data_IF_456593362554
#
_entry.id   IF_456593362554
#
_cell.length_a   1.000
_cell.length_b   1.000
_cell.length_c   1.000
_cell.angle_alpha   90.00
_cell.angle_beta   90.00
_cell.angle_gamma   90.00
#
_symmetry.space_group_name_H-M   'P 1'
#
loop_
_entity.id
_entity.type
_entity.pdbx_description
1 polymer ?
#
# COMPACT_ATOMS: atom_id res chain seq x y z
N UNK A 1 17.98 2.09 -12.56
CA UNK A 1 16.40 2.49 -11.60
C UNK A 1 15.92 1.03 -11.00
N UNK A 2 15.93 1.09 -9.71
CA UNK A 2 15.24 0.00 -8.90
C UNK A 2 13.91 -0.60 -9.90
N UNK A 3 14.42 -1.65 -10.27
CA UNK A 3 13.22 -2.51 -10.68
C UNK A 3 12.24 -2.33 -9.37
N UNK A 4 10.51 -1.76 -10.12
CA UNK A 4 9.11 -1.68 -9.92
C UNK A 4 9.16 -2.80 -9.19
N UNK A 5 9.41 -4.00 -9.79
CA UNK A 5 8.82 -5.29 -9.32
C UNK A 5 9.72 -6.22 -8.36
N UNK A 6 10.76 -5.42 -7.70
CA UNK A 6 11.75 -5.60 -6.62
C UNK A 6 11.02 -4.43 -5.35
N UNK A 7 11.05 -5.10 -4.07
CA UNK A 7 11.31 -4.14 -2.74
C UNK A 7 12.42 -3.31 -2.67
N UNK A 8 12.33 -2.23 -2.58
CA UNK A 8 12.99 -0.62 -2.39
C UNK A 8 13.72 -1.16 -1.14
N UNK A 9 13.58 -2.16 0.14
CA UNK A 9 14.28 -2.23 0.93
C UNK A 9 15.15 -3.54 1.05
N UNK A 10 14.72 -4.39 0.49
CA UNK A 10 15.78 -5.56 0.26
C UNK A 10 15.90 -6.26 -1.05
N UNK A 11 15.51 -5.64 -2.04
CA UNK A 11 15.49 -5.38 -3.53
C UNK A 11 15.01 -7.36 -4.01
N UNK A 12 14.54 -8.30 -2.76
CA UNK A 12 13.93 -8.98 -3.32
C UNK A 12 12.53 -9.11 -4.55
N UNK A 13 11.98 -10.21 -5.01
CA UNK A 13 10.61 -10.01 -5.78
C UNK A 13 9.60 -9.70 -4.73
N UNK A 14 8.99 -8.53 -5.28
CA UNK A 14 7.91 -7.79 -4.29
C UNK A 14 6.41 -8.31 -5.42
N UNK A 15 5.95 -9.39 -5.45
CA UNK A 15 4.51 -9.38 -5.76
C UNK A 15 3.87 -8.63 -5.13
N UNK A 16 2.64 -7.52 -5.58
CA UNK A 16 1.21 -6.60 -4.69
C UNK A 16 0.49 -7.88 -4.01
N UNK A 17 0.36 -7.47 -2.89
CA UNK A 17 -0.72 -8.27 -2.16
C UNK A 17 -0.95 -7.38 -0.96
N UNK A 18 -2.23 -6.88 -1.24
CA UNK A 18 -2.62 -5.68 -0.19
C UNK A 18 -2.82 -6.33 0.92
N UNK A 19 -2.13 -5.66 1.79
CA UNK A 19 -2.14 -6.15 3.09
C UNK A 19 -0.28 -6.42 3.73
N UNK A 20 0.07 -7.32 2.58
CA UNK A 20 1.56 -8.23 2.58
C UNK A 20 2.32 -7.24 2.11
N UNK A 21 2.39 -6.54 0.82
CA UNK A 21 2.93 -5.81 -0.22
C UNK A 21 2.14 -4.84 -0.98
N UNK A 22 2.35 -3.52 -0.98
CA UNK A 22 2.21 -2.37 -1.68
C UNK A 22 3.14 -1.21 -2.09
N UNK A 23 3.08 -0.17 -3.55
CA UNK A 23 3.95 0.33 -3.81
C UNK A 23 3.50 1.91 -3.81
N UNK A 24 4.79 2.43 -3.42
CA UNK A 24 4.22 4.22 -3.52
C UNK A 24 4.88 4.17 -4.87
N UNK A 25 4.00 4.54 -5.89
CA UNK A 25 4.47 5.99 -7.07
C UNK A 25 5.11 7.01 -6.93
N UNK A 26 5.63 6.79 -7.63
CA UNK A 26 7.18 7.86 -7.51
C UNK A 26 6.77 9.44 -7.79
N UNK A 27 5.74 9.63 -8.39
CA UNK A 27 5.16 11.18 -8.58
C UNK A 27 4.98 11.60 -7.32
N UNK A 28 4.14 10.80 -6.06
CA UNK A 28 4.10 11.19 -4.84
C UNK A 28 5.63 12.11 -4.15
N UNK A 29 6.94 11.63 -4.82
CA UNK A 29 7.92 12.37 -4.17
C UNK A 29 8.27 12.44 -3.07
N UNK A 30 7.82 11.05 -1.86
CA UNK A 30 8.36 10.51 -0.61
C UNK A 30 9.40 10.48 -0.59
N UNK A 31 10.55 11.24 -0.12
CA UNK A 31 12.02 10.37 0.51
C UNK A 31 11.91 9.26 0.33
N UNK A 32 13.47 8.98 -0.25
CA UNK A 32 13.49 7.30 0.54
C UNK A 32 14.35 7.03 1.13
N UNK A 33 14.37 7.00 2.80
CA UNK A 33 15.43 6.89 3.59
C UNK A 33 16.11 5.29 3.78
N UNK A 34 15.86 4.40 2.79
CA UNK A 34 16.52 3.52 2.72
C UNK A 34 17.95 3.64 1.53
N UNK A 35 17.32 4.89 0.85
CA UNK A 35 18.45 4.79 0.04
C UNK A 35 19.93 5.01 0.06
N UNK A 36 21.17 4.63 -0.44
CA UNK A 36 22.34 5.28 -0.30
C UNK A 36 23.17 6.58 -0.51
N UNK A 37 22.15 7.08 -1.45
CA UNK A 37 22.27 8.70 -1.89
C UNK A 37 21.04 9.09 -2.00
N UNK A 38 20.46 10.65 -1.20
CA UNK A 38 18.82 11.11 -1.55
C UNK A 38 18.10 10.67 -2.57
N UNK A 39 17.49 10.37 -2.33
CA UNK A 39 15.82 10.14 -3.86
C UNK A 39 14.94 9.94 -3.17
N UNK A 40 13.83 9.63 -3.74
CA UNK A 40 12.57 9.42 -3.86
C UNK A 40 12.37 7.83 -4.21
N UNK A 41 11.28 7.79 -3.76
CA UNK A 41 10.73 5.99 -3.29
C UNK A 41 9.30 5.56 -4.19
N UNK A 42 10.08 5.09 -5.39
CA UNK A 42 9.26 4.54 -6.22
C UNK A 42 9.29 3.09 -6.54
N UNK A 43 8.02 2.34 -6.31
CA UNK A 43 8.17 0.84 -6.00
C UNK A 43 8.14 0.30 -4.79
N UNK A 44 7.80 -1.19 -4.75
CA UNK A 44 7.33 -1.83 -3.82
C UNK A 44 7.89 -2.32 -2.82
N UNK A 45 7.22 -2.19 -1.63
CA UNK A 45 7.77 -2.64 -0.27
C UNK A 45 6.97 -3.92 0.48
N UNK A 46 7.25 -4.92 0.73
CA UNK A 46 7.37 -5.54 1.89
C UNK A 46 6.71 -5.28 2.63
N UNK A 47 5.70 -5.43 3.41
CA UNK A 47 5.26 -4.58 4.69
C UNK A 47 5.97 -5.49 5.81
N UNK A 48 6.54 -6.50 6.18
CA UNK A 48 7.59 -7.39 6.87
C UNK A 48 8.34 -6.66 6.38
N UNK A 49 9.08 -6.04 5.62
CA UNK A 49 10.62 -5.56 5.53
C UNK A 49 10.49 -3.94 6.24
N UNK A 50 9.01 -3.34 5.94
CA UNK A 50 8.96 -2.08 6.23
C UNK A 50 8.92 -2.11 7.73
N UNK A 51 8.06 -2.96 8.19
CA UNK A 51 7.48 -3.22 9.86
C UNK A 51 9.40 -3.81 10.65
N UNK A 52 10.33 -3.86 10.19
CA UNK A 52 11.16 -4.04 10.73
C UNK A 52 12.73 -3.68 10.60
N UNK A 53 12.42 -2.45 9.70
CA UNK A 53 13.24 -1.66 9.66
C UNK A 53 13.28 -0.73 10.83
N UNK A 54 14.45 -0.75 10.95
CA UNK A 54 14.85 0.76 11.84
C UNK A 54 14.72 2.70 11.42
N UNK A 55 13.92 2.53 10.07
CA UNK A 55 13.89 3.57 9.41
C UNK A 55 12.15 3.93 9.13
N UNK A 56 11.77 2.79 9.79
CA UNK A 56 10.09 2.90 9.70
C UNK A 56 9.65 3.92 10.31
N UNK A 57 9.94 4.95 11.43
CA UNK A 57 10.01 6.18 11.85
C UNK A 57 9.85 6.84 10.97
N UNK A 58 11.19 7.33 9.87
CA UNK A 58 10.91 8.11 9.28
C UNK A 58 10.04 8.21 7.64
N UNK A 59 10.11 6.74 7.80
CA UNK A 59 9.21 6.90 6.47
C UNK A 59 7.45 7.11 6.80
N UNK A 60 7.51 6.47 8.40
CA UNK A 60 5.91 6.96 8.49
C UNK A 60 5.69 8.70 8.52
N UNK A 61 6.70 9.39 9.11
CA UNK A 61 6.84 11.09 9.04
C UNK A 61 6.56 11.40 7.96
N UNK A 62 7.01 10.95 6.83
CA UNK A 62 6.90 11.61 5.84
C UNK A 62 5.67 11.07 4.76
N UNK A 63 5.45 10.01 5.07
CA UNK A 63 4.50 9.15 4.48
C UNK A 63 2.97 9.80 4.87
N UNK A 64 2.90 10.37 5.93
CA UNK A 64 2.01 10.60 7.01
C UNK A 64 1.96 12.15 6.85
N UNK A 65 2.67 13.08 6.47
CA UNK A 65 3.01 14.29 5.89
C UNK A 65 2.45 14.64 4.64
N UNK A 66 3.05 13.50 3.44
CA UNK A 66 2.57 13.51 2.19
C UNK A 66 0.79 13.12 2.41
N UNK A 67 0.51 12.56 3.11
CA UNK A 67 -1.29 12.51 2.92
C UNK A 67 -2.28 13.75 3.62
N UNK A 68 -1.49 14.58 4.45
CA UNK A 68 -1.93 15.71 4.90
C UNK A 68 -1.58 16.79 4.01
N UNK A 69 -0.69 16.76 3.03
CA UNK A 69 -0.23 17.72 2.48
C UNK A 69 -1.51 17.85 1.25
N UNK A 70 -1.43 19.05 0.66
CA UNK A 70 -2.24 19.09 -0.39
C UNK A 70 -1.27 19.12 -1.83
N UNK A 71 -1.48 20.59 -2.40
CA UNK A 71 -0.24 20.42 -3.18
C UNK A 71 1.02 21.07 -2.31
N UNK A 72 2.39 20.86 -2.60
CA UNK A 72 3.46 21.67 -1.94
C UNK A 72 5.01 21.55 -2.88
N UNK A 73 5.76 22.59 -2.48
CA UNK A 73 6.97 22.93 -3.18
C UNK A 73 7.74 21.60 -1.90
N UNK A 74 8.55 20.75 -3.16
CA UNK A 74 9.59 20.35 -2.01
C UNK A 74 11.01 20.34 -3.08
N UNK A 75 11.84 20.53 -1.95
CA UNK A 75 13.34 21.12 -2.43
C UNK A 75 13.67 19.94 -3.42
N UNK A 76 14.65 20.29 -4.21
CA UNK A 76 15.28 19.29 -5.44
C UNK A 76 16.52 18.37 -4.51
N UNK A 77 16.73 16.98 -4.76
CA UNK A 77 17.37 16.15 -3.85
C UNK A 77 18.25 16.51 -4.32
N UNK A 78 19.15 17.85 -5.54
CA UNK A 78 20.66 18.02 -5.44
C UNK A 78 20.43 19.57 -4.97
N UNK A 79 19.69 19.92 -4.46
CA UNK A 79 19.61 21.39 -3.92
C UNK A 79 19.00 22.32 -5.16
N UNK A 80 19.28 21.80 -6.57
CA UNK A 80 18.98 23.24 -7.38
C UNK A 80 17.70 23.35 -7.76
N UNK A 81 17.42 24.59 -7.81
CA UNK A 81 16.17 25.03 -8.31
C UNK A 81 16.07 24.73 -9.75
N UNK A 82 14.59 25.13 -10.08
CA UNK A 82 13.25 25.19 -9.35
C UNK A 82 13.27 24.20 -7.87
N UNK A 83 12.57 24.06 -7.34
CA UNK A 83 12.14 22.99 -6.30
C UNK A 83 10.89 22.39 -7.20
N UNK A 84 10.70 21.24 -6.33
CA UNK A 84 9.66 19.54 -7.03
C UNK A 84 8.46 20.35 -6.59
N UNK A 85 6.87 19.67 -7.25
CA UNK A 85 5.76 19.67 -6.72
C UNK A 85 5.41 18.60 -6.26
N UNK A 86 5.02 18.51 -5.27
CA UNK A 86 4.17 16.95 -4.98
C UNK A 86 3.04 17.05 -4.61
N UNK A 87 2.34 16.60 -5.40
CA UNK A 87 0.82 15.82 -4.91
C UNK A 87 0.77 15.07 -3.78
N UNK A 88 0.22 15.58 -3.03
CA UNK A 88 -0.21 14.79 -1.10
C UNK A 88 -1.71 14.69 -1.44
N UNK A 89 -2.53 14.36 -0.64
CA UNK A 89 -3.46 13.67 -0.64
C UNK A 89 -4.61 14.29 0.01
N UNK A 90 -4.46 15.84 1.02
CA UNK A 90 -5.18 16.72 1.31
C UNK A 90 -6.06 15.85 2.36
N UNK A 91 -5.49 14.68 3.18
CA UNK A 91 -6.19 14.13 3.85
C UNK A 91 -6.33 14.78 4.91
N UNK A 92 -7.23 14.51 6.13
CA UNK A 92 -7.62 15.12 7.46
C UNK A 92 -6.99 14.13 8.53
N UNK A 93 -6.33 13.63 9.72
CA UNK A 93 -6.07 13.12 10.30
C UNK A 93 -6.93 13.22 11.52
N UNK A 94 -8.13 11.84 11.59
CA UNK A 94 -9.28 12.15 12.24
C UNK A 94 -8.68 11.16 13.73
N UNK A 95 -7.79 10.47 13.71
CA UNK A 95 -7.49 9.57 15.03
C UNK A 95 -6.19 9.08 14.51
N UNK A 96 -5.32 9.51 16.02
CA UNK A 96 -3.99 9.25 16.39
C UNK A 96 -3.83 7.94 17.83
N UNK A 97 -3.62 7.15 17.53
CA UNK A 97 -3.41 5.84 18.48
C UNK A 97 -1.99 5.62 18.76
N UNK A 98 -1.53 4.31 19.67
CA UNK A 98 -0.22 3.86 19.81
C UNK A 98 0.39 3.34 18.54
N UNK A 99 -0.57 2.75 17.96
CA UNK A 99 -0.23 1.48 16.84
C UNK A 99 -0.11 2.19 15.09
N UNK A 100 -1.26 3.43 15.14
CA UNK A 100 -1.80 3.81 14.07
C UNK A 100 -2.24 5.30 13.92
N UNK A 101 -2.41 5.86 12.87
CA UNK A 101 -3.25 7.06 12.58
C UNK A 101 -4.09 6.45 11.54
N UNK A 102 -5.53 7.02 11.55
CA UNK A 102 -6.57 7.29 10.51
C UNK A 102 -6.63 8.47 10.25
N UNK A 103 -6.55 8.76 8.31
CA UNK A 103 -6.87 9.50 7.76
C UNK A 103 -8.39 9.71 6.74
N UNK A 104 -9.02 10.96 6.54
CA UNK A 104 -9.87 11.03 6.13
C UNK A 104 -9.81 11.87 4.86
N UNK A 105 -10.60 11.36 3.56
CA UNK A 105 -10.46 12.58 2.85
C UNK A 105 -11.37 13.46 2.85
N UNK A 106 -11.23 14.66 2.25
CA UNK A 106 -12.42 15.84 2.79
C UNK A 106 -13.02 15.93 1.28
N UNK A 107 -12.95 15.34 0.54
CA UNK A 107 -13.49 15.28 -0.75
C UNK A 107 -14.43 13.91 -1.24
N UNK A 108 -13.92 12.58 -0.93
CA UNK A 108 -14.50 11.22 -1.05
C UNK A 108 -14.76 10.65 -0.02
N UNK A 109 -15.68 9.74 0.31
CA UNK A 109 -15.36 8.58 0.96
C UNK A 109 -14.59 7.43 0.85
N UNK A 110 -13.50 8.02 1.82
CA UNK A 110 -12.39 7.54 1.52
C UNK A 110 -11.72 7.41 2.80
N UNK A 111 -11.04 6.52 3.80
CA UNK A 111 -9.94 6.76 4.67
C UNK A 111 -8.96 5.80 4.47
N UNK A 112 -7.82 6.25 5.38
CA UNK A 112 -6.44 5.31 5.43
C UNK A 112 -6.00 5.34 7.02
N UNK A 113 -5.59 4.18 7.27
CA UNK A 113 -4.98 4.06 7.81
C UNK A 113 -3.88 3.40 8.32
N UNK A 114 -2.66 3.85 8.94
CA UNK A 114 -1.71 3.68 8.65
C UNK A 114 -0.93 3.38 9.73
N UNK A 115 -0.56 2.25 9.83
CA UNK A 115 0.43 1.82 11.38
C UNK A 115 1.33 2.63 11.45
N UNK A 116 2.41 2.72 12.60
CA UNK A 116 3.30 3.41 12.85
C UNK A 116 4.43 2.82 12.59
N UNK A 117 4.45 1.33 12.42
CA UNK A 117 5.96 1.06 11.75
C UNK A 117 5.24 0.18 10.00
N UNK A 118 4.37 0.55 9.79
CA UNK A 118 3.84 0.29 8.40
C UNK A 118 3.00 -1.14 9.11
N UNK A 119 2.05 -1.68 8.10
CA UNK A 119 1.62 -1.07 6.89
C UNK A 119 0.54 0.13 6.83
N UNK A 120 0.22 0.47 5.41
CA UNK A 120 -0.93 1.23 5.38
C UNK A 120 -2.10 0.42 4.82
N UNK A 121 -3.58 0.70 4.98
CA UNK A 121 -4.90 0.53 4.60
C UNK A 121 -5.41 1.59 3.63
N UNK A 122 -5.99 1.41 2.51
CA UNK A 122 -6.94 2.28 2.02
C UNK A 122 -8.17 1.58 2.14
N UNK A 123 -9.27 2.70 2.87
CA UNK A 123 -10.85 2.13 2.77
C UNK A 123 -11.64 2.76 2.09
N UNK A 124 -12.71 1.85 2.24
CA UNK A 124 -14.16 2.91 1.55
C UNK A 124 -15.05 2.88 2.38
N UNK A 125 -16.25 3.30 1.36
CA UNK A 125 -17.65 3.30 2.69
C UNK A 125 -18.06 1.74 2.90
N UNK A 126 -17.78 1.53 2.12
CA UNK A 126 -18.30 -0.37 2.15
C UNK A 126 -17.21 -1.09 2.92
N UNK A 127 -15.86 -0.53 3.19
CA UNK A 127 -15.36 -1.42 4.43
C UNK A 127 -15.66 -1.02 5.40
N UNK A 128 -15.51 0.11 5.41
CA UNK A 128 -16.19 0.90 7.37
C UNK A 128 -16.99 0.77 7.71
N UNK A 129 -18.25 0.08 6.68
CA UNK A 129 -19.56 -0.25 6.87
C UNK A 129 -19.66 -1.63 7.26
N UNK A 130 -19.19 -2.69 6.63
CA UNK A 130 -18.08 -3.78 6.80
C UNK A 130 -17.89 -4.49 7.88
N UNK A 131 -17.06 -3.07 8.75
CA UNK A 131 -16.64 -3.48 9.64
C UNK A 131 -16.79 -2.79 10.91
N UNK A 132 -18.00 -2.20 10.89
CA UNK A 132 -19.31 -2.00 11.90
C UNK A 132 -20.06 -2.92 12.25
N UNK A 133 -20.31 -3.53 11.05
CA UNK A 133 -21.05 -5.11 10.93
C UNK A 133 -20.33 -6.14 11.96
N UNK A 134 -18.64 -5.65 12.31
CA UNK A 134 -17.81 -6.90 13.40
C UNK A 134 -17.15 -7.86 12.33
N UNK A 135 -17.21 -7.77 10.79
CA UNK A 135 -16.69 -8.41 9.81
C UNK A 135 -15.03 -8.15 9.71
N UNK A 136 -14.33 -9.14 8.92
CA UNK A 136 -12.89 -9.29 8.83
C UNK A 136 -12.74 -8.47 7.66
N UNK A 137 -11.89 -7.54 7.58
CA UNK A 137 -12.15 -6.83 6.03
C UNK A 137 -11.21 -7.76 4.71
N UNK A 138 -11.21 -7.63 3.61
CA UNK A 138 -10.31 -7.84 2.95
C UNK A 138 -9.67 -7.45 1.86
N UNK A 139 -8.75 -7.59 0.96
CA UNK A 139 -8.30 -6.87 0.16
C UNK A 139 -9.08 -6.87 -0.84
N UNK A 140 -9.62 -5.87 -2.06
CA UNK A 140 -10.13 -5.65 -2.96
C UNK A 140 -9.62 -7.22 -4.35
N UNK A 141 -10.60 -7.27 -5.15
CA UNK A 141 -10.73 -8.94 -6.07
C UNK A 141 -9.59 -7.83 -7.53
N UNK A 142 -9.25 -7.06 -7.30
CA UNK A 142 -8.73 -6.25 -8.93
C UNK A 142 -7.65 -7.12 -8.67
N UNK A 143 -7.77 -7.13 -10.48
CA UNK A 143 -6.43 -8.22 -11.51
C UNK A 143 -5.23 -7.42 -11.01
N UNK A 144 -4.26 -7.77 -10.93
CA UNK A 144 -2.96 -7.21 -9.97
C UNK A 144 -1.70 -7.66 -11.52
N UNK A 145 -1.20 -6.81 -12.67
CA UNK A 145 -0.35 -7.47 -13.45
C UNK A 145 1.27 -7.16 -12.57
N UNK A 146 2.09 -8.24 -12.80
CA UNK A 146 3.23 -8.47 -12.29
C UNK A 146 4.38 -9.16 -13.28
N UNK A 147 5.34 -8.57 -13.22
CA UNK A 147 6.26 -8.84 -14.19
C UNK A 147 7.51 -9.89 -13.38
N UNK A 148 7.38 -11.18 -13.73
CA UNK A 148 8.30 -12.10 -13.40
C UNK A 148 9.44 -12.00 -13.71
N UNK A 149 10.77 -12.41 -12.88
CA UNK A 149 12.00 -12.10 -12.69
C UNK A 149 12.34 -13.45 -13.56
N UNK A 150 12.06 -14.34 -14.18
CA UNK A 150 12.02 -15.62 -14.90
C UNK A 150 10.92 -15.93 -15.69
N UNK A 151 10.94 -16.63 -17.09
CA UNK A 151 9.77 -17.15 -17.36
C UNK A 151 9.60 -18.48 -16.79
N UNK A 152 8.23 -18.97 -16.25
CA UNK A 152 8.12 -20.26 -15.60
C UNK A 152 7.47 -21.10 -16.22
N UNK A 153 7.24 -20.72 -17.18
CA UNK A 153 6.33 -21.75 -18.58
C UNK A 153 4.96 -21.43 -18.49
N UNK A 154 4.31 -22.34 -19.20
CA UNK A 154 2.89 -22.15 -19.02
C UNK A 154 2.56 -22.51 -17.71
N UNK A 155 2.82 -23.84 -17.39
CA UNK A 155 2.20 -23.68 -15.89
C UNK A 155 2.05 -22.77 -15.06
N UNK A 156 2.89 -22.11 -15.48
CA UNK A 156 2.32 -20.64 -14.56
C UNK A 156 1.20 -20.09 -13.88
N UNK A 157 0.39 -20.61 -14.60
CA UNK A 157 -0.88 -20.23 -14.06
C UNK A 157 -1.87 -21.08 -13.33
N UNK A 158 -0.84 -22.60 -13.10
CA UNK A 158 -1.67 -23.60 -12.26
C UNK A 158 -0.71 -23.47 -10.72
N UNK A 159 -0.05 -22.34 -10.43
CA UNK A 159 1.17 -22.55 -9.62
C UNK A 159 -0.28 -21.77 -8.34
N UNK A 160 -0.26 -23.04 -7.16
CA UNK A 160 -0.72 -22.06 -6.31
C UNK A 160 0.85 -20.79 -5.67
N UNK A 161 0.00 -19.37 -4.97
CA UNK A 161 0.68 -18.90 -4.39
C UNK A 161 1.80 -19.20 -3.73
N UNK A 162 1.87 -19.84 -2.59
CA UNK A 162 2.93 -20.58 -1.80
C UNK A 162 3.86 -20.94 -2.82
N UNK A 163 3.61 -21.77 -3.96
CA UNK A 163 4.56 -22.01 -4.99
C UNK A 163 5.22 -21.02 -5.90
N UNK A 164 4.28 -20.26 -6.11
CA UNK A 164 4.55 -18.90 -6.73
C UNK A 164 6.11 -17.85 -6.26
N UNK A 165 5.64 -18.26 -4.86
CA UNK A 165 6.21 -17.03 -3.65
C UNK A 165 7.66 -17.96 -3.03
N UNK A 166 7.07 -18.95 -3.14
CA UNK A 166 9.29 -19.97 -3.07
C UNK A 166 9.63 -20.10 -4.60
N UNK A 167 8.97 -20.16 -6.16
CA UNK A 167 10.07 -19.81 -6.98
C UNK A 167 10.34 -18.68 -6.62
N UNK A 168 10.16 -17.33 -6.43
CA UNK A 168 10.55 -15.88 -6.48
C UNK A 168 11.40 -16.33 -5.09
N UNK A 169 11.48 -17.26 -4.35
CA UNK A 169 12.26 -16.76 -2.52
C UNK A 169 11.81 -15.65 -1.89
N UNK A 170 10.71 -15.85 -1.81
CA UNK A 170 10.27 -14.72 -0.56
C UNK A 170 8.81 -15.28 0.06
N UNK A 171 9.02 -15.80 0.21
CA UNK A 171 7.65 -17.21 0.69
C UNK A 171 7.87 -16.60 2.37
N UNK A 172 8.68 -16.22 3.08
CA UNK A 172 8.99 -15.61 4.58
C UNK A 172 8.63 -14.24 4.27
N UNK A 173 8.27 -13.77 3.24
CA UNK A 173 7.75 -12.13 3.10
C UNK A 173 6.62 -11.77 3.67
N UNK A 174 5.59 -12.92 3.23
CA UNK A 174 4.34 -13.35 3.01
C UNK A 174 3.23 -14.56 3.83
N UNK A 175 2.48 -13.99 3.56
CA UNK A 175 1.70 -15.26 5.05
C UNK A 175 0.39 -15.45 3.51
N UNK A 176 1.06 -16.81 2.92
CA UNK A 176 0.00 -17.59 1.53
C UNK A 176 -0.77 -18.29 2.06
N UNK A 177 -0.97 -18.55 3.18
CA UNK A 177 -1.92 -19.57 3.47
C UNK A 177 -3.52 -18.89 3.24
N UNK A 178 -3.24 -17.65 3.92
CA UNK A 178 -4.31 -16.56 3.87
C UNK A 178 -4.91 -15.89 3.08
N UNK A 179 -4.33 -16.42 1.95
CA UNK A 179 -4.66 -15.64 0.58
C UNK A 179 -4.95 -16.16 -0.67
N UNK A 180 -6.50 -15.68 -0.87
CA UNK A 180 -7.15 -16.61 -2.04
C UNK A 180 -6.55 -16.31 -3.07
N UNK A 181 -6.01 -17.14 -4.18
CA UNK A 181 -4.77 -16.14 -5.47
C UNK A 181 -5.44 -16.93 -6.10
N UNK A 182 -5.62 -16.42 -7.46
CA UNK A 182 -6.04 -17.20 -8.58
C UNK A 182 -4.99 -16.05 -9.62
N UNK A 183 -4.03 -16.89 -10.73
CA UNK A 183 -3.50 -16.15 -11.91
C UNK A 183 -4.72 -16.41 -12.99
N UNK A 184 -4.80 -15.76 -13.68
CA UNK A 184 -5.87 -14.43 -14.42
C UNK A 184 -5.33 -15.00 -16.03
N UNK A 185 -4.01 -14.47 -16.05
CA UNK A 185 -3.24 -14.64 -17.85
C UNK A 185 -1.88 -15.06 -17.36
N UNK A 186 -0.92 -15.17 -18.58
CA UNK A 186 0.47 -15.30 -18.21
C UNK A 186 0.66 -14.92 -19.97
N UNK A 187 1.14 -13.71 -19.89
CA UNK A 187 2.25 -13.57 -20.84
C UNK A 187 3.85 -13.61 -21.18
N UNK A 188 4.15 -14.88 -21.68
CA UNK A 188 5.68 -15.02 -21.60
C UNK A 188 6.71 -13.99 -22.20
N UNK A 189 5.74 -13.41 -23.25
CA UNK A 189 7.16 -12.37 -24.01
C UNK A 189 7.28 -11.34 -23.61
N UNK A 190 6.63 -11.13 -22.53
CA UNK A 190 7.21 -9.77 -21.12
C UNK A 190 7.05 -10.67 -19.98
N UNK A 191 6.87 -11.95 -19.80
CA UNK A 191 6.88 -12.52 -18.14
C UNK A 191 5.67 -12.15 -17.67
N UNK A 192 5.07 -11.38 -18.12
CA UNK A 192 3.62 -10.81 -17.09
C UNK A 192 2.87 -11.55 -17.11
N UNK A 193 2.42 -11.65 -15.40
CA UNK A 193 1.67 -12.64 -14.78
C UNK A 193 0.22 -11.22 -14.70
N UNK A 194 -1.02 -11.86 -14.57
CA UNK A 194 -2.04 -10.98 -13.88
C UNK A 194 -2.74 -12.42 -13.44
N UNK A 195 -2.84 -12.01 -12.08
CA UNK A 195 -3.96 -12.46 -10.98
C UNK A 195 -4.25 -11.64 -10.34
N UNK A 196 -5.00 -12.62 -9.26
CA UNK A 196 -5.85 -11.56 -8.21
C UNK A 196 -5.44 -12.43 -6.71
N UNK A 197 -5.38 -11.46 -5.21
CA UNK A 197 -5.08 -12.00 -4.52
C UNK A 197 -5.82 -11.27 -3.26
N UNK A 198 -6.85 -12.26 -2.83
CA UNK A 198 -7.34 -11.50 -1.79
C UNK A 198 -6.32 -11.61 -0.09
N UNK A 199 -6.23 -10.79 0.30
CA UNK A 199 -5.95 -11.06 1.44
C UNK A 199 -7.17 -10.29 3.22
N UNK A 200 -7.22 -11.01 4.05
CA UNK A 200 -7.53 -10.55 5.71
C UNK A 200 -6.84 -9.36 5.70
N UNK A 201 -7.31 -8.03 5.56
CA UNK A 201 -6.97 -6.76 6.08
C UNK A 201 -6.32 -6.98 7.73
N UNK A 202 -5.63 -7.06 8.30
CA UNK A 202 -4.88 -6.88 9.51
C UNK A 202 -5.21 -5.59 9.90
N UNK A 203 -6.05 -4.68 10.40
CA UNK A 203 -5.83 -3.19 10.54
C UNK A 203 -5.61 -3.72 12.39
N UNK A 204 -5.27 -2.97 13.06
CA UNK A 204 -5.14 -1.78 14.37
C UNK A 204 -6.33 -2.46 15.07
N UNK A 205 -6.18 -2.60 16.33
CA UNK A 205 -7.90 -3.10 17.06
C UNK A 205 -8.46 -1.74 17.58
N UNK A 206 -7.42 -0.04 17.74
CA UNK A 206 -7.57 0.81 17.90
C UNK A 206 -8.24 1.70 16.99
N UNK A 207 -7.88 0.88 15.37
CA UNK A 207 -8.58 1.95 14.37
C UNK A 207 -9.91 0.96 14.39
N UNK A 208 -10.02 -0.35 14.52
CA UNK A 208 -11.08 -0.90 14.43
C UNK A 208 -12.32 -0.39 15.01
N UNK A 209 -11.86 -0.06 16.78
CA UNK A 209 -12.69 0.32 17.13
C UNK A 209 -13.44 1.80 17.27
N UNK A 210 -12.34 2.51 16.56
CA UNK A 210 -12.57 4.33 16.55
C UNK A 210 -13.42 4.00 15.63
N UNK A 211 -13.24 3.16 14.18
CA UNK A 211 -13.53 3.33 12.85
C UNK A 211 -15.15 2.56 12.95
N UNK A 212 -15.46 1.75 13.97
CA UNK A 212 -16.73 1.19 14.45
C UNK A 212 -17.47 2.30 14.77
N UNK A 213 -17.61 2.95 15.84
CA UNK A 213 -17.99 4.37 16.37
C UNK A 213 -18.12 5.44 15.51
N UNK A 214 -17.22 5.72 14.61
CA UNK A 214 -17.06 6.74 14.01
C UNK A 214 -18.33 6.80 12.52
N UNK A 215 -18.36 5.84 12.36
CA UNK A 215 -19.44 5.41 10.99
C UNK A 215 -20.71 5.50 11.58
N UNK A 216 -21.08 5.18 12.34
CA UNK A 216 -22.47 5.38 13.07
C UNK A 216 -23.02 6.61 13.28
N UNK A 217 -22.02 7.89 12.79
CA UNK A 217 -22.24 9.28 12.65
C UNK A 217 -21.71 10.09 11.89
N UNK A 218 -20.96 9.33 10.78
CA UNK A 218 -20.79 9.67 9.58
C UNK A 218 -21.73 10.09 8.61
N UNK A 219 -21.41 11.55 8.06
CA UNK A 219 -22.11 11.77 6.96
C UNK A 219 -21.41 11.31 5.66
N UNK A 220 -21.62 11.06 4.66
CA UNK A 220 -20.83 10.36 3.04
C UNK A 220 -21.08 12.21 2.55
N UNK A 221 -19.77 11.91 2.02
CA UNK A 221 -19.65 13.23 0.65
C UNK A 221 -20.52 13.40 -0.02
N UNK A 222 -21.67 14.51 -0.16
CA UNK A 222 -22.44 14.69 -1.31
C UNK A 222 -21.93 15.28 -2.39
N UNK A 223 -22.10 15.79 -3.37
CA UNK A 223 -21.86 16.51 -4.56
C UNK A 223 -22.98 17.39 -4.65
N UNK A 224 -23.93 17.36 -4.34
CA UNK A 224 -25.50 18.21 -4.22
C UNK A 224 -25.05 19.96 -4.41
N UNK A 225 -24.08 20.35 -4.53
CA UNK A 225 -23.75 22.11 -4.36
C UNK A 225 -22.91 22.29 -4.75
N UNK A 226 -23.05 21.67 -6.25
CA UNK A 226 -21.89 22.65 -7.84
C UNK A 226 -23.28 22.55 -8.42
N UNK A 227 -23.95 23.77 -8.43
CA UNK A 227 -24.65 24.45 -8.83
C UNK A 227 -25.15 26.18 -9.38
#
# INVERSE_FOLDING_TARGET
MPDVNECQICGAPAPLITGQCDGVAGYRLLRDPWAPKPSFLDGNLHFSCLSESDRSGLFFDEFTHMLRAGHEEVESLDGSPPPLTRMGLGMTEIFSGAECCVFQSGVADRWMVVKRNGPWFRLRMEDITELARGATLRSSSDVVPYRLPVDLGDDVRELSLASLLSVLGVTDRYEPDVVEYEAVDYYPPKLLLEYVARAPLHLPREAVAFLTEYVQNYTPVSYDDEA
#
